data_IF_847596198679
#
_entry.id   IF_847596198679
#
_cell.length_a   1.000
_cell.length_b   1.000
_cell.length_c   1.000
_cell.angle_alpha   90.00
_cell.angle_beta   90.00
_cell.angle_gamma   90.00
#
_symmetry.space_group_name_H-M   'P 1'
#
loop_
_entity.id
_entity.type
_entity.pdbx_description
1 polymer ?
#
# COMPACT_ATOMS: atom_id res chain seq x y z
N UNK A 1 -0.20 -0.11 -15.97
CA UNK A 1 0.98 -0.11 -14.83
C UNK A 1 -0.05 -0.53 -13.56
N UNK A 2 -0.85 -0.15 -13.07
CA UNK A 2 -1.66 -0.66 -12.13
C UNK A 2 -2.64 -2.00 -12.61
N UNK A 3 -3.07 -2.19 -13.20
CA UNK A 3 -3.66 -3.60 -13.87
C UNK A 3 -2.21 -5.01 -13.57
N UNK A 4 -1.39 -3.96 -14.17
CA UNK A 4 0.06 -5.22 -13.95
C UNK A 4 0.89 -5.72 -12.79
N UNK A 5 0.36 -4.37 -11.80
CA UNK A 5 1.05 -3.83 -10.62
C UNK A 5 -0.41 -5.02 -9.66
N UNK A 6 -1.63 -4.93 -10.11
CA UNK A 6 -2.51 -5.59 -9.52
C UNK A 6 -2.17 -7.18 -9.61
N UNK A 7 -1.66 -7.69 -11.34
CA UNK A 7 -1.70 -9.48 -11.55
C UNK A 7 -1.00 -9.55 -10.75
N UNK A 8 0.40 -8.74 -10.60
CA UNK A 8 1.95 -9.49 -9.87
C UNK A 8 1.42 -9.66 -8.67
N UNK A 9 0.62 -8.57 -7.84
CA UNK A 9 0.20 -8.69 -6.42
C UNK A 9 -0.16 -10.13 -5.61
N UNK A 10 -1.56 -10.53 -7.10
CA UNK A 10 -2.26 -11.79 -6.94
C UNK A 10 -1.22 -13.51 -7.45
N UNK A 11 -0.65 -12.69 -7.96
CA UNK A 11 0.16 -14.00 -8.62
C UNK A 11 1.85 -14.14 -7.56
N UNK A 12 1.98 -13.36 -7.17
CA UNK A 12 3.31 -13.46 -5.91
C UNK A 12 2.67 -14.15 -4.50
N UNK A 13 1.18 -14.02 -4.29
CA UNK A 13 0.26 -14.39 -3.44
C UNK A 13 0.63 -13.30 -2.45
N UNK A 14 0.76 -12.48 -2.42
CA UNK A 14 0.83 -11.30 -1.44
C UNK A 14 -0.52 -10.90 -0.78
N UNK A 15 -1.73 -11.01 -1.69
CA UNK A 15 -3.36 -11.01 -1.75
C UNK A 15 -4.03 -11.51 -2.44
N UNK A 16 -4.76 -12.06 -2.15
CA UNK A 16 -6.08 -13.08 -3.00
C UNK A 16 -6.92 -11.97 -3.87
N UNK A 17 -6.62 -10.32 -3.70
CA UNK A 17 -7.81 -9.34 -3.97
C UNK A 17 -9.60 -9.98 -2.85
N UNK A 18 -10.21 -8.59 -3.63
CA UNK A 18 -11.72 -8.73 -2.65
C UNK A 18 -12.51 -8.92 -3.69
N UNK A 19 -13.41 -9.38 -4.11
CA UNK A 19 -14.32 -10.22 -4.84
C UNK A 19 -15.65 -9.83 -3.87
N UNK A 20 -15.63 -9.89 -3.07
CA UNK A 20 -17.05 -9.47 -1.97
C UNK A 20 -16.72 -8.78 -0.75
N UNK A 21 -17.59 -7.94 -0.29
CA UNK A 21 -17.67 -7.46 0.78
C UNK A 21 -17.69 -7.91 1.92
N UNK A 22 -18.04 -8.86 2.16
CA UNK A 22 -18.18 -9.70 3.16
C UNK A 22 -17.26 -10.74 3.20
N UNK A 23 -16.45 -10.41 2.69
CA UNK A 23 -14.90 -11.07 2.58
C UNK A 23 -13.86 -10.72 2.92
N UNK A 24 -13.29 -10.92 4.32
CA UNK A 24 -12.22 -10.29 4.98
C UNK A 24 -10.63 -10.53 4.56
N UNK A 25 -10.37 -9.57 3.55
CA UNK A 25 -9.04 -9.70 3.20
C UNK A 25 -8.09 -8.91 4.18
N UNK A 26 -6.92 -9.64 4.31
CA UNK A 26 -5.65 -8.96 5.24
C UNK A 26 -5.06 -7.71 4.52
N UNK A 27 -4.62 -6.97 5.72
CA UNK A 27 -4.23 -5.70 4.74
C UNK A 27 -2.89 -5.89 4.53
N UNK A 28 -2.29 -5.17 3.53
CA UNK A 28 -1.05 -5.15 2.72
C UNK A 28 -0.10 -4.30 3.48
N UNK A 29 1.00 -4.44 3.70
CA UNK A 29 2.20 -3.20 4.09
C UNK A 29 2.64 -3.13 3.40
N UNK A 30 2.73 -1.49 3.08
CA UNK A 30 3.89 -0.81 1.95
C UNK A 30 5.09 -0.03 2.61
N UNK A 31 6.00 -0.80 2.70
CA UNK A 31 7.09 -0.04 3.12
C UNK A 31 7.97 -0.07 2.08
N UNK A 32 7.85 0.99 1.06
CA UNK A 32 8.68 1.42 0.14
C UNK A 32 9.41 3.08 0.31
N UNK A 33 10.06 3.73 -0.79
CA UNK A 33 10.45 5.00 -0.58
C UNK A 33 9.56 5.94 -1.49
N UNK A 34 9.14 6.65 -1.33
CA UNK A 34 8.15 8.20 -1.70
C UNK A 34 9.00 8.37 -3.21
N UNK A 35 7.91 7.18 -3.97
CA UNK A 35 8.41 7.36 -5.35
C UNK A 35 7.28 6.70 -6.17
N UNK A 36 7.25 6.66 -7.52
CA UNK A 36 6.16 6.47 -8.41
C UNK A 36 5.57 5.02 -8.19
N UNK A 37 6.60 4.21 -7.77
CA UNK A 37 6.31 2.92 -7.49
C UNK A 37 5.16 2.82 -6.32
N UNK A 38 5.28 3.66 -4.77
CA UNK A 38 4.78 3.30 -4.03
C UNK A 38 2.92 3.86 -4.29
N UNK A 39 3.23 4.73 -5.37
CA UNK A 39 1.86 5.31 -5.77
C UNK A 39 1.10 4.19 -6.54
N UNK A 40 1.90 3.46 -7.33
CA UNK A 40 1.30 2.40 -8.18
C UNK A 40 1.00 1.16 -7.38
N UNK A 41 1.70 0.90 -6.54
CA UNK A 41 1.41 -0.60 -5.90
C UNK A 41 0.11 -0.17 -4.53
N UNK A 42 0.02 1.35 -4.05
CA UNK A 42 -1.19 1.79 -3.59
C UNK A 42 -2.18 1.67 -4.16
N UNK A 43 -2.18 2.34 -5.73
CA UNK A 43 -3.49 2.34 -6.54
C UNK A 43 -3.95 0.64 -7.18
N UNK A 44 -2.85 -0.29 -7.05
CA UNK A 44 -3.08 -1.49 -7.27
C UNK A 44 -3.96 -2.47 -6.24
N UNK A 45 -3.38 -1.69 -5.17
CA UNK A 45 -3.86 -2.62 -3.89
C UNK A 45 -5.83 -2.12 -3.74
N UNK A 46 -5.83 -0.81 -3.83
CA UNK A 46 -7.04 0.20 -3.90
C UNK A 46 -7.63 -0.67 -5.17
N UNK A 47 -7.26 -0.72 -5.96
CA UNK A 47 -7.78 -1.32 -7.39
C UNK A 47 -8.47 -2.69 -6.57
N UNK A 48 -8.16 -3.28 -6.15
CA UNK A 48 -8.00 -5.02 -5.96
C UNK A 48 -9.11 -5.15 -4.74
N UNK A 49 -9.35 -3.64 -4.07
CA UNK A 49 -10.07 -3.27 -2.58
C UNK A 49 -9.64 -4.40 -1.61
N UNK A 50 -8.08 -4.22 -1.65
CA UNK A 50 -7.23 -4.79 -0.41
C UNK A 50 -7.43 -3.61 0.62
N UNK A 51 -7.00 -3.60 1.39
CA UNK A 51 -6.82 -2.45 2.43
C UNK A 51 -5.13 -2.34 2.94
N UNK A 52 -4.91 -0.93 2.35
CA UNK A 52 -3.08 -0.74 2.09
C UNK A 52 -2.51 -0.33 3.33
N UNK A 53 -1.54 -0.35 4.23
CA UNK A 53 -0.56 -0.26 5.11
C UNK A 53 0.28 0.81 4.31
N UNK A 54 0.39 2.19 4.48
CA UNK A 54 1.70 2.68 4.19
C UNK A 54 2.49 3.08 5.44
N UNK A 55 3.62 2.53 5.48
CA UNK A 55 4.57 2.72 6.52
C UNK A 55 5.78 3.27 6.08
N UNK A 56 6.08 4.79 6.34
CA UNK A 56 7.13 5.64 6.33
C UNK A 56 9.13 4.75 6.33
N UNK A 57 9.53 4.92 5.97
CA UNK A 57 11.05 4.98 5.35
C UNK A 57 11.62 5.44 6.47
N UNK A 58 11.06 6.28 7.47
CA UNK A 58 11.63 7.08 8.36
C UNK A 58 11.60 6.69 9.55
N UNK A 59 10.75 5.76 10.00
CA UNK A 59 10.51 4.78 11.28
C UNK A 59 11.22 4.10 11.58
N UNK A 60 11.50 3.99 12.98
CA UNK A 60 12.10 3.16 13.89
C UNK A 60 11.85 2.02 13.47
N UNK A 61 12.60 0.73 13.62
CA UNK A 61 12.11 -0.89 13.36
C UNK A 61 11.01 -1.51 14.62
N UNK A 62 11.34 -0.54 15.69
CA UNK A 62 10.61 -0.76 16.82
C UNK A 62 9.05 -0.27 17.04
N UNK A 63 8.99 0.98 16.36
CA UNK A 63 7.89 1.87 15.80
C UNK A 63 7.18 0.89 14.92
N UNK A 64 7.92 0.10 13.63
CA UNK A 64 7.55 -0.53 12.70
C UNK A 64 6.47 -1.79 13.43
N UNK A 65 7.52 -2.51 14.24
CA UNK A 65 6.89 -3.64 14.78
C UNK A 65 5.87 -3.67 15.87
N UNK A 66 5.86 -2.38 16.38
CA UNK A 66 4.48 -1.66 16.76
C UNK A 66 3.30 -1.59 16.10
N UNK A 67 3.29 -0.98 14.88
CA UNK A 67 2.41 -1.24 13.94
C UNK A 67 1.97 -2.31 13.06
N UNK A 68 2.74 -3.24 12.90
CA UNK A 68 2.36 -4.71 12.55
C UNK A 68 1.53 -4.90 13.59
N UNK A 69 1.88 -5.14 15.08
CA UNK A 69 1.56 -6.04 15.59
C UNK A 69 0.00 -5.43 16.15
N UNK A 70 -0.34 -4.06 15.48
CA UNK A 70 -1.77 -3.42 15.73
C UNK A 70 -2.69 -3.75 14.56
N UNK A 71 -1.45 -3.38 13.65
CA UNK A 71 -2.44 -3.78 11.85
C UNK A 71 -2.76 -5.55 11.79
N UNK A 72 -1.57 -6.36 12.18
CA UNK A 72 -1.92 -7.99 11.66
C UNK A 72 -1.70 -7.91 10.17
N UNK A 73 -0.68 -7.13 9.42
CA UNK A 73 -0.55 -7.98 7.99
C UNK A 73 -0.58 -8.71 7.56
N UNK A 74 -1.13 -9.17 6.36
CA UNK A 74 -0.92 -10.51 5.92
C UNK A 74 0.70 -10.46 4.66
N UNK A 75 1.15 -9.43 4.65
CA UNK A 75 2.44 -9.10 3.44
C UNK A 75 2.86 -7.64 3.71
N UNK A 76 4.27 -7.69 3.42
CA UNK A 76 4.95 -6.43 3.50
C UNK A 76 5.94 -6.62 2.33
N UNK A 77 5.39 -5.41 1.31
CA UNK A 77 6.16 -5.03 0.20
C UNK A 77 6.82 -4.33 0.62
N UNK A 78 8.54 -4.50 0.25
CA UNK A 78 9.81 -4.10 0.38
C UNK A 78 10.49 -3.56 -0.84
N UNK A 79 11.49 -2.80 -0.67
CA UNK A 79 12.84 -2.24 -1.48
C UNK A 79 13.59 -3.53 -1.21
N UNK A 80 15.04 -3.60 -1.95
CA UNK A 80 16.31 -3.86 -1.76
C UNK A 80 16.51 -2.87 -0.41
N UNK A 81 16.57 -2.01 -0.55
CA UNK A 81 16.87 -0.85 0.58
C UNK A 81 16.24 -1.19 1.96
N UNK A 82 14.76 -1.30 2.11
CA UNK A 82 14.18 -1.04 3.07
C UNK A 82 13.60 -2.76 3.43
N UNK A 83 14.25 -3.64 3.03
CA UNK A 83 14.33 -4.72 2.93
C UNK A 83 15.30 -5.43 4.44
N UNK A 84 16.19 -4.88 5.23
CA UNK A 84 17.10 -4.98 5.82
C UNK A 84 16.31 -4.56 7.14
N UNK A 85 15.76 -3.46 7.14
CA UNK A 85 15.08 -2.75 8.05
C UNK A 85 13.49 -3.83 8.44
N UNK A 86 13.16 -4.38 7.14
CA UNK A 86 11.71 -5.10 7.74
C UNK A 86 12.30 -6.56 8.05
N UNK A 87 13.27 -7.00 7.65
CA UNK A 87 13.68 -8.32 8.65
C UNK A 87 14.39 -8.26 10.16
N UNK A 88 14.81 -7.20 10.19
CA UNK A 88 14.98 -6.82 11.79
C UNK A 88 13.64 -6.44 12.50
N UNK A 89 12.94 -5.52 12.19
CA UNK A 89 11.40 -5.54 12.49
C UNK A 89 10.68 -7.07 12.98
N UNK A 90 10.68 -7.90 12.08
CA UNK A 90 10.06 -9.36 12.09
C UNK A 90 11.11 -9.83 13.45
N UNK A 91 12.74 -9.97 13.42
CA UNK A 91 13.02 -10.47 14.54
C UNK A 91 12.78 -10.16 15.86
N UNK A 92 12.45 -8.24 15.88
CA UNK A 92 12.00 -7.78 17.28
C UNK A 92 10.17 -8.44 17.74
N UNK A 93 9.25 -9.11 16.62
CA UNK A 93 8.32 -9.57 16.90
C UNK A 93 8.44 -10.61 17.85
N UNK A 94 7.42 -10.70 19.36
CA UNK A 94 7.40 -11.45 19.90
C UNK A 94 7.01 -12.71 19.07
N UNK A 95 7.42 -14.35 19.36
CA UNK A 95 6.81 -15.12 18.50
C UNK A 95 4.87 -15.28 19.14
N UNK A 96 4.52 -14.40 19.89
CA UNK A 96 3.17 -14.69 20.18
C UNK A 96 1.86 -14.77 19.47
N UNK A 97 1.00 -15.63 19.16
CA UNK A 97 -0.02 -15.50 18.18
C UNK A 97 -0.08 -15.44 16.98
N UNK A 98 0.18 -14.70 16.22
CA UNK A 98 -0.07 -14.56 15.01
C UNK A 98 1.17 -15.01 14.12
N UNK A 99 0.90 -16.05 12.54
CA UNK A 99 1.88 -16.12 11.81
C UNK A 99 3.22 -14.78 11.60
N UNK A 100 4.02 -14.54 11.53
CA UNK A 100 5.33 -13.91 10.43
C UNK A 100 4.62 -13.07 9.46
N UNK A 101 4.12 -12.07 8.50
CA UNK A 101 3.55 -11.59 7.53
C UNK A 101 4.77 -11.84 6.71
N UNK A 102 4.64 -12.09 5.49
CA UNK A 102 5.11 -12.58 4.47
C UNK A 102 5.79 -11.00 4.25
N UNK A 103 7.39 -11.71 3.44
CA UNK A 103 7.99 -10.30 3.61
C UNK A 103 8.30 -10.66 2.20
N UNK A 104 7.66 -9.98 0.96
CA UNK A 104 7.68 -9.95 -0.68
C UNK A 104 8.26 -8.89 -1.07
N UNK A 105 9.15 -8.85 -1.64
CA UNK A 105 10.14 -7.55 -2.70
C UNK A 105 9.59 -7.41 -3.70
N UNK A 106 9.03 -6.11 -3.72
CA UNK A 106 8.65 -5.67 -4.75
C UNK A 106 9.65 -5.30 -5.91
N UNK A 107 8.53 -5.70 -7.61
CA UNK A 107 9.78 -4.85 -8.43
C UNK A 107 9.65 -3.77 -8.45
N UNK A 108 10.75 -2.75 -9.13
CA UNK A 108 10.29 -1.56 -9.35
C UNK A 108 9.24 -1.11 -10.67
N UNK A 109 8.84 0.23 -10.65
CA UNK A 109 7.43 0.44 -11.05
C UNK A 109 7.83 0.04 -12.89
N UNK A 110 9.37 0.38 -13.66
CA UNK A 110 9.61 0.13 -14.62
C UNK A 110 9.69 -1.08 -15.67
N UNK A 111 9.52 -1.92 -14.41
CA UNK A 111 8.61 -3.14 -15.14
C UNK A 111 7.58 -3.45 -15.44
N UNK A 112 6.75 -2.58 -14.67
CA UNK A 112 5.33 -2.39 -15.73
C UNK A 112 5.24 -1.71 -16.79
N UNK A 113 5.93 -0.93 -16.99
CA UNK A 113 5.81 0.36 -18.05
C UNK A 113 6.45 -0.53 -19.28
N UNK A 114 7.08 -1.42 -19.61
CA UNK A 114 7.66 -2.22 -20.69
C UNK A 114 6.54 -3.52 -20.60
N UNK A 115 5.44 -3.25 -21.72
CA UNK A 115 3.98 -3.77 -21.68
C UNK A 115 4.70 -4.80 -22.82
N UNK A 116 5.45 -5.64 -22.69
CA UNK A 116 6.03 -6.63 -24.40
C UNK A 116 7.26 -7.36 -24.15
N UNK A 117 7.89 -7.11 -23.32
CA UNK A 117 9.12 -8.08 -23.03
C UNK A 117 8.78 -9.33 -21.89
N UNK A 118 8.72 -10.52 -22.30
CA UNK A 118 7.95 -11.92 -21.25
C UNK A 118 9.65 -11.77 -20.24
N UNK A 119 9.49 -11.17 -19.29
CA UNK A 119 10.71 -11.29 -18.33
C UNK A 119 10.17 -12.81 -17.90
N UNK A 120 11.00 -13.95 -17.88
CA UNK A 120 10.41 -15.39 -17.69
C UNK A 120 10.26 -15.34 -16.45
N UNK A 121 10.24 -14.08 -15.36
CA UNK A 121 9.39 -14.65 -14.09
C UNK A 121 8.35 -14.34 -13.89
N UNK A 122 7.45 -13.72 -14.79
CA UNK A 122 6.19 -12.65 -14.51
C UNK A 122 4.96 -13.34 -15.43
N UNK A 123 4.38 -14.90 -15.01
CA UNK A 123 3.54 -15.41 -15.61
C UNK A 123 2.34 -14.32 -15.66
N UNK A 124 1.62 -14.02 -17.02
CA UNK A 124 0.49 -13.17 -17.60
C UNK A 124 -0.43 -13.49 -16.89
N UNK A 125 -0.90 -13.99 -15.58
CA UNK A 125 -1.73 -13.83 -14.47
C UNK A 125 -2.83 -13.07 -15.01
N UNK A 126 -4.00 -13.50 -15.44
CA UNK A 126 -5.01 -12.61 -16.03
C UNK A 126 -5.55 -11.59 -14.65
N UNK A 127 -5.52 -10.00 -15.23
CA UNK A 127 -5.81 -8.92 -14.44
C UNK A 127 -7.14 -9.11 -13.64
N UNK A 128 -7.13 -8.68 -12.27
CA UNK A 128 -8.24 -8.87 -11.11
C UNK A 128 -8.94 -8.07 -11.79
N UNK A 129 -10.68 -7.83 -11.94
CA UNK A 129 -11.42 -7.15 -12.07
C UNK A 129 -11.30 -5.81 -11.07
N UNK A 130 -11.62 -4.86 -11.33
CA UNK A 130 -11.98 -3.38 -10.39
C UNK A 130 -12.79 -4.32 -8.96
N UNK A 131 -12.46 -3.78 -7.89
CA UNK A 131 -13.23 -3.88 -7.04
C UNK A 131 -14.19 -2.85 -6.21
N UNK A 132 -15.46 -2.94 -7.03
CA UNK A 132 -16.55 -1.82 -6.78
C UNK A 132 -17.42 -1.70 -5.34
N UNK A 133 -17.65 -3.09 -4.85
CA UNK A 133 -18.42 -3.06 -3.99
C UNK A 133 -18.04 -1.79 -2.48
N UNK A 134 -18.04 -1.23 -2.53
CA UNK A 134 -17.24 -0.19 -1.44
C UNK A 134 -18.47 0.96 -1.19
N UNK A 135 -18.73 0.44 0.55
CA UNK A 135 -19.59 1.83 1.18
C UNK A 135 -18.39 3.14 1.39
N UNK A 136 -19.25 4.20 1.65
CA UNK A 136 -18.32 5.27 1.82
C UNK A 136 -18.30 5.25 3.47
N UNK A 137 -18.82 4.14 3.69
CA UNK A 137 -18.23 4.02 6.03
C UNK A 137 -17.23 3.12 5.74
N UNK A 138 -16.80 2.74 5.40
CA UNK A 138 -15.99 1.39 5.11
C UNK A 138 -14.62 1.30 5.10
N UNK A 139 -14.17 1.26 6.79
CA UNK A 139 -12.10 1.82 6.90
C UNK A 139 -11.33 1.04 6.73
N UNK A 140 -11.60 0.25 5.35
CA UNK A 140 -10.67 -0.59 4.84
C UNK A 140 -9.78 -0.37 3.63
N UNK A 141 -9.90 0.98 3.50
CA UNK A 141 -9.02 1.61 1.55
C UNK A 141 -8.08 1.80 2.51
N UNK A 142 -7.36 2.34 3.35
CA UNK A 142 -6.07 2.92 3.45
C UNK A 142 -6.02 3.31 5.23
N UNK A 143 -4.51 2.08 5.33
CA UNK A 143 -4.22 2.72 6.79
C UNK A 143 -3.08 3.51 6.37
N UNK A 144 -2.58 4.57 7.75
CA UNK A 144 -2.16 5.58 8.05
C UNK A 144 -1.51 5.74 9.50
N UNK A 145 -0.16 6.18 10.02
CA UNK A 145 -0.22 6.60 11.21
C UNK A 145 0.37 7.82 11.30
N UNK A 146 -0.25 8.11 12.68
CA UNK A 146 0.48 9.53 13.25
C UNK A 146 1.54 9.31 14.22
N UNK A 147 2.67 10.49 13.82
CA UNK A 147 3.73 10.69 14.55
C UNK A 147 2.98 11.36 15.65
N UNK A 148 2.94 10.34 16.75
CA UNK A 148 3.31 10.95 18.22
C UNK A 148 4.06 11.19 18.80
N UNK A 149 3.92 12.21 19.23
CA UNK A 149 5.68 13.00 20.08
C UNK A 149 5.58 12.70 21.40
N UNK A 150 5.13 11.51 21.73
CA UNK A 150 5.01 10.98 23.32
C UNK A 150 4.85 9.61 23.32
N UNK A 151 4.64 8.78 22.26
CA UNK A 151 5.08 7.28 22.28
C UNK A 151 4.80 6.79 20.64
N UNK A 152 4.76 5.28 20.86
CA UNK A 152 4.34 4.68 19.37
C UNK A 152 3.34 5.18 18.24
N UNK A 153 3.55 4.80 17.36
CA UNK A 153 2.71 5.50 16.36
C UNK A 153 1.38 4.47 16.63
N UNK A 154 0.03 5.30 15.98
CA UNK A 154 -1.13 4.53 16.21
C UNK A 154 -1.53 4.63 14.62
N UNK A 155 -2.38 3.11 14.06
CA UNK A 155 -3.36 2.84 13.08
C UNK A 155 -4.14 3.91 12.60
N UNK A 156 -4.99 4.88 11.57
CA UNK A 156 -5.47 5.99 11.29
C UNK A 156 -5.92 4.54 10.20
N UNK A 157 -7.35 4.32 10.35
CA UNK A 157 -8.12 3.59 9.00
C UNK A 157 -8.92 4.98 8.54
N UNK A 158 -9.07 4.75 7.20
CA UNK A 158 -9.67 5.77 5.96
C UNK A 158 -10.36 4.67 5.01
N UNK A 159 -11.71 5.62 4.83
CA UNK A 159 -12.33 4.61 3.59
C UNK A 159 -12.15 5.24 2.27
N UNK A 160 -12.20 4.76 1.73
CA UNK A 160 -12.19 5.03 0.17
C UNK A 160 -12.81 6.53 -0.15
N UNK A 161 -13.84 6.78 0.56
CA UNK A 161 -14.42 8.36 0.32
C UNK A 161 -13.43 9.22 1.15
N UNK A 162 -12.60 8.76 1.89
CA UNK A 162 -11.67 9.67 3.20
C UNK A 162 -10.58 10.54 1.34
N UNK A 163 -10.37 9.89 0.86
CA UNK A 163 -9.77 9.79 -0.46
C UNK A 163 -10.33 11.15 -1.63
N UNK A 164 -11.35 10.85 -1.81
CA UNK A 164 -12.58 11.15 -2.72
C UNK A 164 -12.68 12.73 -2.30
N UNK A 165 -12.97 12.57 -0.45
CA UNK A 165 -13.27 14.09 -0.06
C UNK A 165 -11.87 14.74 0.05
N UNK A 166 -11.01 14.34 0.24
CA UNK A 166 -9.62 14.99 0.22
C UNK A 166 -9.19 15.65 -1.36
N UNK A 167 -9.66 14.83 -2.45
CA UNK A 167 -9.69 15.87 -3.85
C UNK A 167 -10.57 16.30 -4.53
N UNK A 168 -12.00 16.20 -3.84
CA UNK A 168 -13.15 17.49 -4.07
C UNK A 168 -12.76 18.66 -3.25
N UNK A 169 -11.78 18.74 -2.06
CA UNK A 169 -12.09 19.85 -1.60
C UNK A 169 -10.37 20.88 -1.99
N UNK A 170 -10.25 20.12 -3.25
CA UNK A 170 -9.32 21.32 -4.41
C UNK A 170 -10.20 21.62 -5.56
N UNK A 171 -10.56 22.97 -5.86
CA UNK A 171 -10.51 23.39 -6.82
C UNK A 171 -9.91 23.40 -7.82
N UNK A 172 -9.86 22.01 -8.48
CA UNK A 172 -9.15 21.83 -10.01
C UNK A 172 -10.29 22.49 -11.19
N UNK A 173 -9.33 23.33 -12.18
CA UNK A 173 -10.19 24.42 -12.89
C UNK A 173 -10.09 22.87 -14.01
N UNK A 174 -11.15 23.17 -14.69
CA UNK A 174 -11.36 22.19 -15.88
C UNK A 174 -10.33 22.29 -17.17
N UNK A 175 -9.42 23.25 -17.06
CA UNK A 175 -8.31 23.21 -17.90
C UNK A 175 -7.10 22.86 -17.60
N UNK A 176 -7.00 22.25 -16.32
CA UNK A 176 -5.73 21.16 -15.74
C UNK A 176 -5.06 19.93 -16.36
N UNK A 177 -4.86 20.57 -17.83
CA UNK A 177 -4.23 18.96 -18.54
C UNK A 177 -2.99 18.97 -18.70
N UNK A 178 -2.56 19.96 -18.50
CA UNK A 178 -0.90 20.01 -19.21
C UNK A 178 -0.21 21.22 -18.17
N UNK A 179 -0.80 20.93 -16.66
CA UNK A 179 -0.11 21.25 -15.66
C UNK A 179 0.70 19.68 -14.77
N UNK A 180 2.20 20.30 -14.48
CA UNK A 180 3.11 19.68 -13.66
C UNK A 180 2.56 19.75 -12.08
N UNK A 181 2.34 18.87 -11.73
CA UNK A 181 1.93 18.74 -10.14
C UNK A 181 3.12 18.11 -9.32
N UNK A 182 3.75 18.80 -8.08
CA UNK A 182 4.73 18.60 -7.69
C UNK A 182 4.46 18.29 -6.17
N UNK A 183 5.02 16.79 -5.78
CA UNK A 183 4.19 16.13 -4.68
C UNK A 183 5.58 16.52 -3.64
N UNK A 184 5.96 17.51 -3.16
CA UNK A 184 7.28 17.48 -1.84
C UNK A 184 6.52 16.76 -0.77
N UNK A 185 5.73 16.53 -0.01
CA UNK A 185 5.48 15.58 0.76
C UNK A 185 5.76 14.12 0.72
N UNK A 186 6.52 13.31 2.08
CA UNK A 186 6.26 11.82 1.34
C UNK A 186 4.79 11.39 1.45
N UNK A 187 4.51 10.46 0.68
CA UNK A 187 3.35 9.35 0.06
C UNK A 187 2.65 8.53 0.98
N UNK A 188 3.55 8.58 2.38
CA UNK A 188 3.16 8.16 3.63
C UNK A 188 2.44 8.93 4.60
N UNK A 189 2.74 10.52 4.39
CA UNK A 189 1.56 11.35 5.33
C UNK A 189 0.51 11.60 4.56
N UNK A 190 -0.84 12.35 5.16
CA UNK A 190 -1.92 12.99 4.57
C UNK A 190 -1.70 13.99 3.81
N UNK A 191 -0.45 14.66 4.28
CA UNK A 191 -0.05 16.36 3.40
C UNK A 191 0.16 16.11 2.04
N UNK A 192 0.40 14.61 1.35
CA UNK A 192 0.53 14.56 0.14
C UNK A 192 -0.53 14.76 -0.54
N UNK A 193 -1.83 14.27 -0.26
CA UNK A 193 -3.12 14.88 -0.65
C UNK A 193 -3.44 16.04 -1.10
N UNK A 194 -2.50 17.10 -0.29
CA UNK A 194 -2.43 18.81 -0.48
C UNK A 194 -1.73 18.75 -1.84
#
# INVERSE_FOLDING_TARGET
MVELASAWLVSSGTTTGRERREEKVGCVAIFLASDVGLFVYLSALLWIGVPALLLSARLSPTSIAHLIKETSPTSILVSSQTSLVARKTLSLLPSTHFPPPSLVTAPPYSTFLLSGSPTPDCPLSPVPPPYEDHLPTDLDALILHSSRTTGFPKAMHHSHAFLLLFASAHRFEEKMGEGSSVVTSPLYHVRWLL
#
